data_IF_899546665742
#
_entry.id   IF_899546665742
#
_cell.length_a   1.000
_cell.length_b   1.000
_cell.length_c   1.000
_cell.angle_alpha   90.00
_cell.angle_beta   90.00
_cell.angle_gamma   90.00
#
_symmetry.space_group_name_H-M   'P 1'
#
loop_
_entity.id
_entity.type
_entity.pdbx_description
1 polymer ?
#
# COMPACT_ATOMS: atom_id res chain seq x y z
N UNK A 1 39.32 -8.05 -63.15
CA UNK A 1 38.21 -8.45 -61.65
C UNK A 1 37.49 -7.15 -61.87
N UNK A 2 36.32 -7.09 -62.45
CA UNK A 2 35.48 -6.13 -62.07
C UNK A 2 34.80 -6.18 -60.81
N UNK A 3 34.73 -5.66 -59.76
CA UNK A 3 33.69 -5.68 -58.87
C UNK A 3 32.11 -4.62 -59.24
N UNK A 4 31.34 -5.76 -59.89
CA UNK A 4 29.98 -5.80 -59.62
C UNK A 4 29.13 -4.52 -58.84
N UNK A 5 29.18 -3.37 -58.71
CA UNK A 5 27.99 -2.63 -57.93
C UNK A 5 26.81 -3.23 -57.85
N UNK A 6 26.59 -3.68 -56.93
CA UNK A 6 25.27 -4.37 -56.70
C UNK A 6 24.52 -2.92 -56.24
N UNK A 7 23.53 -1.88 -57.22
CA UNK A 7 22.15 -1.50 -56.92
C UNK A 7 21.34 -2.02 -56.03
N UNK A 8 21.09 -1.47 -54.75
CA UNK A 8 20.19 -2.55 -54.00
C UNK A 8 18.19 -2.06 -54.78
N UNK A 9 17.70 -3.10 -54.69
CA UNK A 9 16.20 -3.14 -55.34
C UNK A 9 15.11 -2.39 -54.86
N UNK A 10 14.24 -1.80 -55.22
CA UNK A 10 13.64 -0.49 -54.68
C UNK A 10 12.78 -1.60 -53.41
N UNK A 11 12.14 -2.38 -53.54
CA UNK A 11 11.72 -3.02 -52.88
C UNK A 11 12.51 -3.64 -51.85
N UNK A 12 13.84 -3.78 -52.12
CA UNK A 12 14.73 -3.49 -50.22
C UNK A 12 14.73 -2.27 -49.27
N UNK A 13 14.75 -1.23 -50.01
CA UNK A 13 14.90 0.22 -49.69
C UNK A 13 13.00 0.50 -48.85
N UNK A 14 12.47 -0.09 -49.55
CA UNK A 14 10.95 0.14 -48.89
C UNK A 14 10.50 -0.97 -47.60
N UNK A 15 10.82 -2.14 -47.05
CA UNK A 15 11.42 -2.74 -46.30
C UNK A 15 11.86 -2.49 -45.15
N UNK A 16 13.14 -2.01 -45.28
CA UNK A 16 14.10 -1.04 -44.56
C UNK A 16 13.23 -0.36 -44.03
N UNK A 17 12.64 0.79 -44.58
CA UNK A 17 12.05 2.05 -44.31
C UNK A 17 10.73 1.55 -43.10
N UNK A 18 10.36 0.40 -43.79
CA UNK A 18 9.20 0.30 -42.83
C UNK A 18 9.34 -0.25 -41.31
N UNK A 19 10.90 -1.29 -41.56
CA UNK A 19 11.35 -1.88 -40.36
C UNK A 19 11.65 -0.72 -39.50
N UNK A 20 12.38 0.18 -39.85
CA UNK A 20 13.12 1.39 -38.95
C UNK A 20 12.07 2.12 -38.62
N UNK A 21 10.95 2.91 -39.56
CA UNK A 21 9.82 3.48 -38.85
C UNK A 21 8.79 2.58 -37.61
N UNK A 22 8.84 1.62 -37.84
CA UNK A 22 7.72 0.45 -36.79
C UNK A 22 8.73 0.40 -35.37
N UNK A 23 10.12 0.55 -35.77
CA UNK A 23 11.14 0.52 -34.13
C UNK A 23 10.80 1.93 -33.84
N UNK A 24 10.86 2.82 -34.26
CA UNK A 24 10.42 4.21 -33.78
C UNK A 24 9.18 4.38 -32.88
N UNK A 25 8.37 3.97 -33.50
CA UNK A 25 7.07 4.14 -32.65
C UNK A 25 6.85 3.07 -31.46
N UNK A 26 7.78 1.97 -31.10
CA UNK A 26 7.66 1.68 -30.14
C UNK A 26 8.24 2.48 -28.81
N UNK A 27 9.31 2.87 -29.38
CA UNK A 27 9.78 3.87 -28.12
C UNK A 27 9.03 5.04 -27.67
N UNK A 28 8.21 5.52 -28.41
CA UNK A 28 7.48 6.65 -27.60
C UNK A 28 6.60 6.03 -26.98
N UNK A 29 6.08 5.23 -26.85
CA UNK A 29 5.86 4.03 -25.44
C UNK A 29 6.33 4.30 -24.22
N UNK A 30 7.41 4.61 -24.16
CA UNK A 30 8.54 4.74 -22.88
C UNK A 30 7.95 5.39 -22.01
N UNK A 31 8.16 5.20 -20.67
CA UNK A 31 6.71 5.53 -19.44
C UNK A 31 6.41 6.74 -19.55
N UNK A 32 4.91 6.65 -19.84
CA UNK A 32 3.75 7.90 -19.11
C UNK A 32 3.42 7.62 -17.89
N UNK A 33 3.98 7.03 -17.18
CA UNK A 33 4.19 7.62 -15.30
C UNK A 33 5.43 7.93 -14.81
N UNK A 34 5.76 8.59 -14.86
CA UNK A 34 6.96 9.28 -14.03
C UNK A 34 5.59 9.49 -12.78
N UNK A 35 6.31 9.19 -11.62
CA UNK A 35 5.66 9.27 -10.83
C UNK A 35 6.39 10.21 -9.65
N UNK A 36 6.35 11.67 -10.58
CA UNK A 36 6.64 12.84 -9.74
C UNK A 36 6.02 13.86 -8.99
N UNK A 37 4.46 13.22 -9.54
CA UNK A 37 3.60 14.38 -8.74
C UNK A 37 2.98 12.85 -8.14
N UNK A 38 3.21 12.83 -6.63
CA UNK A 38 2.57 11.98 -5.73
C UNK A 38 1.46 12.52 -5.31
N UNK A 39 0.08 12.04 -6.40
CA UNK A 39 -0.82 12.68 -5.89
C UNK A 39 -1.60 11.95 -4.15
N UNK A 40 -0.38 11.54 -3.64
CA UNK A 40 -0.61 11.02 -2.34
C UNK A 40 -0.39 12.28 -1.41
N UNK A 41 -0.65 12.67 -0.22
CA UNK A 41 -0.13 13.28 0.48
C UNK A 41 1.37 12.54 1.12
N UNK A 42 1.92 14.35 1.11
CA UNK A 42 3.51 13.28 2.16
C UNK A 42 3.35 13.07 3.46
N UNK A 43 3.93 11.61 3.47
CA UNK A 43 4.19 11.00 4.82
C UNK A 43 4.73 11.99 5.27
N UNK A 44 4.28 12.32 7.08
CA UNK A 44 4.69 13.18 7.67
C UNK A 44 5.63 12.52 9.01
N UNK A 45 6.54 13.44 9.49
CA UNK A 45 7.67 12.93 10.06
C UNK A 45 5.92 12.04 11.82
N UNK A 46 5.30 12.49 11.59
CA UNK A 46 4.24 12.42 12.98
C UNK A 46 3.47 11.20 12.76
N UNK A 47 3.33 10.82 11.52
CA UNK A 47 3.07 9.56 11.07
C UNK A 47 3.69 8.04 11.28
N UNK A 48 4.86 8.87 10.90
CA UNK A 48 6.09 7.54 10.72
C UNK A 48 6.51 7.76 12.28
N UNK A 49 5.96 8.56 13.16
CA UNK A 49 6.53 7.93 14.87
C UNK A 49 5.57 7.37 15.26
N UNK A 50 4.30 7.56 14.98
CA UNK A 50 2.97 6.83 15.06
C UNK A 50 3.06 5.04 14.68
N UNK A 51 3.27 4.81 13.77
CA UNK A 51 3.55 3.73 13.03
C UNK A 51 4.93 2.61 13.81
N UNK A 52 5.55 3.33 13.72
CA UNK A 52 7.16 3.04 14.81
C UNK A 52 6.29 2.66 16.35
N UNK A 53 5.74 3.31 16.97
CA UNK A 53 5.10 3.22 18.27
C UNK A 53 4.25 2.11 18.34
N UNK A 54 3.29 1.81 17.25
CA UNK A 54 2.28 0.80 16.84
C UNK A 54 3.21 -0.62 16.83
N UNK A 55 3.97 -0.73 15.89
CA UNK A 55 4.98 -1.45 15.88
C UNK A 55 6.02 -1.72 17.06
N UNK A 56 6.16 -1.10 17.82
CA UNK A 56 6.83 -1.29 18.89
C UNK A 56 6.31 -1.88 20.24
N UNK A 57 4.93 -1.63 19.73
CA UNK A 57 3.44 -2.06 20.80
C UNK A 57 3.32 -3.62 20.69
N UNK A 58 4.02 -3.74 19.59
CA UNK A 58 4.03 -5.22 19.23
C UNK A 58 5.66 -6.33 19.22
N UNK A 59 6.22 -5.59 19.92
CA UNK A 59 7.70 -5.94 19.74
C UNK A 59 8.47 -5.83 19.03
N UNK A 60 8.39 -4.67 18.06
CA UNK A 60 9.44 -4.55 17.31
C UNK A 60 10.20 -3.66 18.08
N UNK A 61 11.93 -2.92 17.43
CA UNK A 61 12.68 -2.74 17.82
C UNK A 61 13.18 -2.00 16.76
N UNK A 62 13.44 -0.67 16.63
CA UNK A 62 14.13 0.12 15.29
C UNK A 62 15.38 0.53 15.09
N UNK A 63 15.52 0.43 16.83
CA UNK A 63 17.28 1.02 17.11
C UNK A 63 18.43 -0.03 16.73
N UNK A 64 17.79 -1.34 16.64
CA UNK A 64 18.60 -2.46 15.36
C UNK A 64 19.06 -2.09 14.20
N UNK A 65 18.84 -1.01 13.40
CA UNK A 65 18.69 -0.76 12.56
C UNK A 65 19.65 -1.87 11.65
N UNK A 66 20.38 -1.99 11.25
CA UNK A 66 20.68 -3.04 9.91
C UNK A 66 21.32 -4.63 10.70
N UNK A 67 21.42 -4.42 12.05
CA UNK A 67 22.18 -5.23 13.04
C UNK A 67 20.86 -6.48 13.51
N UNK A 68 19.69 -5.46 12.97
CA UNK A 68 18.41 -6.62 12.74
C UNK A 68 18.23 -7.51 11.57
N UNK A 69 17.33 -8.41 11.82
CA UNK A 69 17.00 -9.69 10.44
C UNK A 69 16.10 -8.26 9.64
N UNK A 70 16.53 -7.38 8.79
CA UNK A 70 15.86 -6.55 8.32
C UNK A 70 15.69 -7.47 6.57
N UNK A 71 14.44 -7.34 5.92
CA UNK A 71 13.17 -6.89 6.35
C UNK A 71 11.98 -7.87 7.25
N UNK A 72 12.58 -9.19 7.40
CA UNK A 72 11.73 -9.92 8.16
C UNK A 72 10.83 -9.60 9.96
N UNK A 73 12.03 -8.89 10.60
CA UNK A 73 11.50 -8.78 12.18
C UNK A 73 10.19 -7.65 11.63
N UNK A 74 10.41 -6.78 10.70
CA UNK A 74 9.21 -5.85 10.47
C UNK A 74 8.16 -6.51 9.82
N UNK A 75 8.31 -7.18 8.68
CA UNK A 75 7.03 -8.06 8.62
C UNK A 75 6.58 -8.79 9.59
N UNK A 76 6.88 -9.85 10.13
CA UNK A 76 6.64 -10.41 11.69
C UNK A 76 6.05 -9.00 12.43
N UNK A 77 6.52 -8.07 12.33
CA UNK A 77 5.93 -7.46 13.25
C UNK A 77 4.93 -6.59 13.15
N UNK A 78 4.59 -6.34 11.63
CA UNK A 78 3.41 -5.66 10.72
C UNK A 78 2.06 -6.81 11.09
N UNK A 79 2.49 -8.27 10.97
CA UNK A 79 1.68 -9.19 10.59
C UNK A 79 0.72 -9.44 12.92
N UNK A 80 1.54 -9.42 13.39
CA UNK A 80 1.26 -9.31 14.84
C UNK A 80 0.64 -7.98 15.39
N UNK A 81 0.78 -6.61 14.54
CA UNK A 81 0.66 -5.71 14.61
C UNK A 81 -1.33 -5.66 14.09
N UNK A 82 -1.30 -6.40 13.05
CA UNK A 82 -2.78 -6.38 12.17
C UNK A 82 -3.79 -7.44 13.61
N UNK A 83 -3.25 -8.35 13.86
CA UNK A 83 -3.75 -9.11 14.63
C UNK A 83 -4.17 -8.18 15.99
N UNK A 84 -3.57 -7.85 16.65
CA UNK A 84 -3.99 -7.05 17.69
C UNK A 84 -5.06 -5.99 17.12
N UNK A 85 -4.33 -5.25 16.10
CA UNK A 85 -5.85 -4.78 16.01
C UNK A 85 -7.31 -5.07 15.49
N UNK A 86 -7.45 -6.54 14.60
CA UNK A 86 -8.16 -7.34 14.49
C UNK A 86 -8.97 -7.70 15.78
N UNK A 87 -8.02 -7.89 16.83
CA UNK A 87 -8.73 -8.59 18.27
C UNK A 87 -9.34 -7.48 18.67
N UNK A 88 -8.73 -6.12 19.05
CA UNK A 88 -9.18 -4.66 19.41
C UNK A 88 -10.57 -4.57 18.84
N UNK A 89 -10.57 -4.52 17.70
CA UNK A 89 -11.87 -4.30 16.66
C UNK A 89 -13.01 -5.51 17.11
N UNK A 90 -12.64 -6.53 17.25
CA UNK A 90 -13.76 -7.50 17.55
C UNK A 90 -14.11 -7.45 19.12
N UNK A 91 -13.27 -6.69 20.41
CA UNK A 91 -13.96 -6.52 21.64
C UNK A 91 -14.56 -5.40 21.26
N UNK A 92 -14.37 -4.08 20.73
CA UNK A 92 -14.81 -3.25 20.43
C UNK A 92 -16.47 -3.70 20.14
N UNK A 93 -16.72 -4.52 19.01
CA UNK A 93 -18.18 -4.85 18.93
C UNK A 93 -18.44 -5.86 19.95
N UNK A 94 -18.14 -6.32 20.74
CA UNK A 94 -18.80 -7.28 21.59
C UNK A 94 -19.29 -6.19 22.78
N UNK A 95 -18.57 -5.35 23.08
CA UNK A 95 -18.42 -4.73 24.12
C UNK A 95 -19.90 -3.76 23.46
N UNK A 96 -20.39 -3.63 22.35
CA UNK A 96 -21.26 -3.21 22.13
C UNK A 96 -23.20 -3.57 22.21
N UNK A 97 -22.54 -4.98 22.78
CA UNK A 97 -23.59 -5.79 22.93
C UNK A 97 -25.29 -5.77 22.09
N UNK A 98 -25.90 -7.36 21.87
CA UNK A 98 -26.62 -7.30 20.89
C UNK A 98 -27.68 -6.36 21.38
N UNK A 99 -28.23 -5.17 20.74
CA UNK A 99 -29.09 -3.94 20.98
C UNK A 99 -30.12 -4.60 22.08
N UNK A 100 -29.91 -4.84 23.17
CA UNK A 100 -30.96 -5.60 24.52
C UNK A 100 -31.74 -4.10 24.27
N UNK A 101 -33.06 -4.84 24.41
CA UNK A 101 -34.49 -4.34 24.59
C UNK A 101 -34.28 -3.32 25.15
N UNK A 102 -34.96 -1.58 25.10
CA UNK A 102 -34.91 -0.49 25.79
C UNK A 102 -36.06 -0.90 26.91
N UNK A 103 -35.37 -1.03 27.94
CA UNK A 103 -36.24 -0.83 29.44
C UNK A 103 -36.70 0.17 29.69
N UNK A 104 -37.21 0.72 30.07
CA UNK A 104 -38.27 1.68 30.14
C UNK A 104 -38.25 1.56 31.99
N UNK A 105 -37.68 1.74 32.79
CA UNK A 105 -38.12 1.95 34.28
C UNK A 105 -38.93 3.40 34.85
N UNK A 106 -39.90 2.96 35.50
CA UNK A 106 -40.22 4.35 35.83
C UNK A 106 -40.31 4.11 37.37
N UNK A 107 -39.69 4.84 38.51
CA UNK A 107 -39.31 4.76 39.54
C UNK A 107 -40.52 4.35 40.16
N UNK A 108 -40.95 3.88 41.03
CA UNK A 108 -42.05 3.89 41.96
C UNK A 108 -42.07 4.78 43.19
N UNK A 109 -42.83 5.62 43.33
CA UNK A 109 -43.20 6.31 44.35
C UNK A 109 -42.65 6.06 45.93
N UNK A 110 -41.63 5.98 46.66
CA UNK A 110 -41.61 5.81 48.11
C UNK A 110 -42.43 6.35 48.70
N UNK A 111 -43.10 5.51 49.74
CA UNK A 111 -44.54 5.80 50.57
C UNK A 111 -43.50 6.01 51.86
N UNK A 112 -43.42 7.03 52.37
CA UNK A 112 -43.00 7.46 53.87
C UNK A 112 -44.68 6.59 54.89
N UNK A 113 -44.04 5.59 55.48
CA UNK A 113 -44.93 5.21 56.99
C UNK A 113 -44.66 6.33 58.02
N UNK A 114 -46.00 6.65 58.21
CA UNK A 114 -46.22 7.18 59.51
C UNK A 114 -45.56 6.93 61.35
#
# INVERSE_FOLDING_TARGET
>A
MVIADRHPSPQENIVKSLVVTAAAAVLLAAPVLSFAQSAQSPVTRAQVLQELYDLESVGYNPSLGDAGNYPDDILAAQHRLEAKRLAERKAAQAAYGPAGTPATESGAAARPAL
#
